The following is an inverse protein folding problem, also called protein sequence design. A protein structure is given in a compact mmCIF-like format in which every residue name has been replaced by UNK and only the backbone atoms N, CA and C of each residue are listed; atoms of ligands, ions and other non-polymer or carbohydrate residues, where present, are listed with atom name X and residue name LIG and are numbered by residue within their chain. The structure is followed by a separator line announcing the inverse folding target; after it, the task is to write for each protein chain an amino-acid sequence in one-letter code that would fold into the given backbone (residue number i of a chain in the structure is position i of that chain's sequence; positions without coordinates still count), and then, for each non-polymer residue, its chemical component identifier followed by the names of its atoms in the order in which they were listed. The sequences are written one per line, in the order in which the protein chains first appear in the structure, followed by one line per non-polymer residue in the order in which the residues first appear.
data_IF_188630560312
#
_entry.id   IF_188630560312
#
_cell.length_a   1.000
_cell.length_b   1.000
_cell.length_c   1.000
_cell.angle_alpha   90.00
_cell.angle_beta   90.00
_cell.angle_gamma   90.00
#
_symmetry.space_group_name_H-M   'P 1'
#
loop_
_entity.id
_entity.type
_entity.pdbx_description
1 polymer ?
#
# COMPACT_ATOMS: atom_id res chain seq x y z
N UNK A 1 -15.62 6.63 27.95
CA UNK A 1 -15.51 7.55 26.91
C UNK A 1 -14.51 7.28 25.35
N UNK A 2 -15.58 7.51 24.39
CA UNK A 2 -14.62 6.57 23.35
C UNK A 2 -13.71 8.13 22.58
N UNK A 3 -12.52 7.99 22.37
CA UNK A 3 -11.99 9.31 21.96
C UNK A 3 -12.32 9.56 20.86
N UNK A 4 -12.99 10.89 20.31
CA UNK A 4 -12.64 11.26 18.71
C UNK A 4 -11.19 11.43 18.16
N UNK A 5 -11.09 10.73 17.26
CA UNK A 5 -9.88 10.25 16.57
C UNK A 5 -9.20 12.00 16.24
N UNK A 6 -7.99 12.57 16.64
CA UNK A 6 -7.91 13.84 16.11
C UNK A 6 -7.32 13.99 14.89
N UNK A 7 -7.18 12.93 13.66
CA UNK A 7 -6.74 13.03 12.57
C UNK A 7 -7.31 11.52 11.39
N UNK A 8 -8.04 11.90 10.86
CA UNK A 8 -7.92 10.60 9.95
C UNK A 8 -7.03 10.56 8.53
N UNK A 9 -6.20 9.69 8.26
CA UNK A 9 -5.32 9.23 7.02
C UNK A 9 -6.06 8.68 6.19
N UNK A 10 -6.28 8.47 4.56
CA UNK A 10 -6.89 7.77 3.91
C UNK A 10 -5.52 7.71 2.90
N UNK A 11 -5.21 6.85 2.73
CA UNK A 11 -4.23 6.57 1.17
C UNK A 11 -4.91 7.01 -0.10
N UNK A 12 -3.86 7.93 -0.65
CA UNK A 12 -3.98 8.14 -2.06
C UNK A 12 -3.66 6.99 -2.64
N UNK A 13 -5.01 7.06 -3.31
CA UNK A 13 -5.53 5.74 -4.20
C UNK A 13 -4.56 5.78 -5.86
N UNK A 14 -4.83 6.59 -6.01
CA UNK A 14 -4.01 7.41 -7.57
C UNK A 14 -2.47 6.66 -7.62
N UNK A 15 -1.68 6.94 -6.83
CA UNK A 15 -0.51 6.54 -6.71
C UNK A 15 -0.31 5.20 -6.37
N UNK A 16 -0.69 4.30 -5.51
CA UNK A 16 -0.41 3.18 -5.63
C UNK A 16 -1.10 2.04 -6.81
N UNK A 17 -1.85 3.14 -7.89
CA UNK A 17 -2.16 1.81 -8.54
C UNK A 17 -0.94 2.32 -9.99
N UNK A 18 -0.09 2.82 -9.92
CA UNK A 18 0.53 3.04 -11.13
C UNK A 18 1.77 2.14 -11.26
N UNK A 19 2.25 1.76 -10.26
CA UNK A 19 4.12 0.51 -9.53
C UNK A 19 2.56 -1.13 -10.01
N UNK A 20 1.34 -0.66 -9.68
CA UNK A 20 0.65 -1.83 -9.55
C UNK A 20 0.20 -2.26 -11.28
N UNK A 21 -0.44 -1.21 -12.11
CA UNK A 21 -0.16 -1.97 -13.69
C UNK A 21 0.92 -2.17 -13.73
N UNK A 22 1.86 -1.39 -13.85
CA UNK A 22 3.97 -1.77 -14.56
C UNK A 22 4.16 -3.26 -13.32
N UNK A 23 4.08 -3.80 -12.40
CA UNK A 23 4.29 -5.31 -12.12
C UNK A 23 2.87 -5.64 -13.07
N UNK A 24 1.80 -5.39 -13.26
CA UNK A 24 0.46 -6.61 -13.72
C UNK A 24 1.09 -6.56 -15.38
N UNK A 25 1.58 -5.35 -15.90
CA UNK A 25 2.03 -5.69 -17.22
C UNK A 25 3.42 -6.32 -17.29
N UNK A 26 4.11 -6.53 -16.62
CA UNK A 26 5.88 -7.61 -16.44
C UNK A 26 4.79 -8.60 -16.25
N UNK A 27 3.74 -9.23 -15.41
CA UNK A 27 3.55 -10.75 -14.92
C UNK A 27 2.36 -10.93 -16.32
N UNK A 28 1.69 -10.26 -17.04
CA UNK A 28 0.90 -10.40 -17.87
C UNK A 28 2.06 -10.79 -18.99
N UNK A 29 3.38 -9.76 -19.73
CA UNK A 29 4.19 -10.34 -20.36
C UNK A 29 4.40 -12.01 -20.31
N UNK A 30 5.51 -11.92 -19.15
CA UNK A 30 5.75 -13.06 -18.96
C UNK A 30 4.66 -14.71 -19.43
N UNK A 31 3.37 -14.19 -18.55
CA UNK A 31 2.50 -15.25 -18.79
C UNK A 31 2.44 -15.48 -20.35
N UNK A 32 1.91 -14.27 -20.65
CA UNK A 32 2.24 -14.40 -22.21
C UNK A 32 3.02 -15.19 -23.64
N UNK A 33 4.59 -15.16 -22.32
CA UNK A 33 5.42 -15.77 -23.22
C UNK A 33 5.38 -17.23 -23.49
N UNK A 34 4.61 -17.81 -22.12
CA UNK A 34 4.09 -19.11 -22.28
C UNK A 34 2.60 -19.85 -22.23
N UNK A 35 1.41 -19.25 -22.56
CA UNK A 35 0.60 -19.01 -23.17
C UNK A 35 0.36 -18.86 -24.67
N UNK A 36 0.66 -17.49 -25.36
CA UNK A 36 0.40 -17.80 -26.51
C UNK A 36 1.14 -18.86 -27.50
N UNK A 37 2.55 -19.62 -27.25
CA UNK A 37 2.84 -20.28 -28.32
C UNK A 37 2.04 -21.63 -28.45
N UNK A 38 1.31 -22.01 -26.80
CA UNK A 38 0.68 -23.36 -27.11
C UNK A 38 -0.82 -22.79 -27.35
N UNK A 39 -1.44 -21.85 -27.65
CA UNK A 39 -2.67 -21.85 -27.93
C UNK A 39 -2.57 -21.64 -29.68
N UNK A 40 -1.58 -21.25 -30.30
CA UNK A 40 -0.99 -21.08 -31.70
C UNK A 40 -1.11 -22.61 -31.70
N UNK A 41 -0.21 -23.31 -31.20
CA UNK A 41 0.14 -24.28 -31.65
C UNK A 41 -1.16 -25.44 -31.68
N UNK A 42 -1.97 -25.07 -30.55
CA UNK A 42 -3.34 -25.99 -30.67
C UNK A 42 -4.31 -25.65 -31.51
N UNK A 43 -4.61 -23.83 -31.65
CA UNK A 43 -5.53 -23.71 -32.13
C UNK A 43 -5.49 -22.16 -33.31
N UNK A 44 -4.41 -21.86 -33.58
CA UNK A 44 -4.02 -21.43 -34.54
C UNK A 44 -3.94 -19.62 -33.81
N UNK A 45 -3.48 -18.65 -34.76
CA UNK A 45 -3.02 -17.69 -34.56
C UNK A 45 -4.13 -16.52 -34.04
N UNK A 46 -5.36 -16.54 -34.79
CA UNK A 46 -7.00 -15.74 -34.35
C UNK A 46 -7.20 -16.18 -33.11
N UNK A 47 -7.38 -17.18 -32.56
CA UNK A 47 -7.20 -17.48 -31.16
C UNK A 47 -6.69 -17.41 -29.82
N UNK A 48 -5.21 -17.19 -30.73
CA UNK A 48 -4.20 -16.88 -29.86
C UNK A 48 -4.20 -15.68 -29.55
N UNK A 49 -4.29 -14.34 -30.32
CA UNK A 49 -4.73 -13.22 -30.08
C UNK A 49 -5.39 -13.08 -29.72
N UNK A 50 -6.77 -13.49 -29.38
CA UNK A 50 -7.53 -12.99 -28.49
C UNK A 50 -7.55 -13.80 -26.72
N UNK A 51 -7.16 -14.96 -27.06
CA UNK A 51 -6.82 -15.32 -25.46
C UNK A 51 -5.75 -14.12 -24.99
N UNK A 52 -4.39 -14.13 -25.73
CA UNK A 52 -3.67 -13.47 -24.80
C UNK A 52 -4.28 -12.08 -24.57
N UNK A 53 -5.46 -11.41 -25.22
CA UNK A 53 -6.12 -10.08 -24.73
C UNK A 53 -6.77 -10.20 -23.49
N UNK A 54 -7.60 -11.51 -23.61
CA UNK A 54 -8.55 -11.71 -22.58
C UNK A 54 -7.35 -11.84 -21.22
N UNK A 55 -6.69 -12.91 -21.18
CA UNK A 55 -5.64 -12.87 -20.34
C UNK A 55 -5.04 -11.70 -19.81
N UNK A 56 -4.55 -10.87 -20.69
CA UNK A 56 -3.55 -9.26 -20.42
C UNK A 56 -5.14 -8.30 -19.34
N UNK A 57 -6.22 -9.06 -19.86
CA UNK A 57 -7.65 -7.92 -19.35
C UNK A 57 -7.51 -8.19 -18.20
N UNK A 58 -8.03 -9.64 -17.57
CA UNK A 58 -7.86 -10.13 -16.69
C UNK A 58 -6.96 -10.38 -15.41
N UNK A 59 -5.83 -10.36 -15.91
CA UNK A 59 -4.90 -10.05 -15.34
C UNK A 59 -4.71 -8.99 -14.34
N UNK A 60 -4.44 -7.50 -15.42
CA UNK A 60 -4.38 -6.03 -14.95
C UNK A 60 -5.70 -6.45 -13.96
N UNK A 61 -6.96 -6.40 -14.61
CA UNK A 61 -8.17 -6.32 -13.82
C UNK A 61 -8.22 -7.09 -12.63
N UNK A 62 -7.99 -8.03 -12.50
CA UNK A 62 -7.73 -8.47 -10.96
C UNK A 62 -6.62 -7.93 -10.17
N UNK A 63 -5.29 -7.43 -10.25
CA UNK A 63 -4.64 -6.61 -10.00
C UNK A 63 -5.06 -5.39 -9.38
N UNK A 64 -5.53 -4.46 -10.32
CA UNK A 64 -6.02 -3.48 -9.72
C UNK A 64 -7.27 -3.79 -9.16
N UNK A 65 -8.09 -4.70 -9.11
CA UNK A 65 -9.39 -4.63 -8.12
C UNK A 65 -8.61 -5.20 -6.78
N UNK A 66 -7.76 -5.91 -6.60
CA UNK A 66 -7.63 -6.45 -5.36
C UNK A 66 -6.81 -5.32 -4.52
N UNK A 67 -6.13 -4.47 -5.69
CA UNK A 67 -4.61 -3.65 -4.67
C UNK A 67 -5.97 -2.15 -4.28
N UNK A 68 -7.22 -1.67 -4.91
CA UNK A 68 -7.89 -0.76 -4.89
C UNK A 68 -8.60 -1.28 -3.55
N UNK A 69 -9.39 -2.38 -3.38
CA UNK A 69 -9.98 -2.99 -2.77
C UNK A 69 -9.33 -3.40 -1.16
N UNK A 70 -7.98 -3.74 -1.24
CA UNK A 70 -7.43 -3.49 0.10
C UNK A 70 -6.97 -2.24 1.04
N UNK A 71 -6.41 -1.32 -0.52
CA UNK A 71 -6.26 0.35 -0.04
C UNK A 71 -7.46 0.82 0.46
N UNK A 72 -8.62 0.92 0.03
CA UNK A 72 -9.73 0.99 0.61
C UNK A 72 -10.11 0.74 2.08
N UNK A 73 -9.47 -0.24 2.20
CA UNK A 73 -9.97 -0.67 3.53
C UNK A 73 -8.99 -0.40 4.51
N UNK A 74 -8.16 0.45 4.04
CA UNK A 74 -6.90 0.91 4.72
C UNK A 74 -7.65 2.38 5.38
N UNK A 75 -7.52 2.34 6.92
CA UNK A 75 -7.92 3.64 7.93
C UNK A 75 -6.82 3.79 9.08
N UNK A 76 -6.44 4.93 9.02
CA UNK A 76 -5.78 5.24 9.96
C UNK A 76 -5.69 6.18 10.69
N UNK A 77 -6.31 5.66 12.11
CA UNK A 77 -6.86 6.99 13.15
C UNK A 77 -5.75 7.09 14.16
N UNK A 78 -5.67 8.46 14.37
CA UNK A 78 -4.62 9.15 15.43
C UNK A 78 -5.60 10.10 16.60
N UNK A 79 -5.34 9.42 17.74
CA UNK A 79 -5.31 9.75 18.91
C UNK A 79 -4.69 10.67 19.54
N UNK A 80 -5.09 11.18 21.00
CA UNK A 80 -4.01 11.50 21.73
C UNK A 80 -2.78 10.78 22.02
N UNK A 81 -2.54 9.68 22.87
CA UNK A 81 -2.04 8.82 23.02
C UNK A 81 -1.76 7.77 22.55
N UNK A 82 -2.33 7.25 21.14
CA UNK A 82 -2.02 6.14 20.33
C UNK A 82 -2.80 6.14 19.05
N UNK A 83 -1.95 5.43 18.26
CA UNK A 83 -2.57 5.46 16.77
C UNK A 83 -3.09 3.82 16.51
N UNK A 84 -4.14 3.79 15.99
CA UNK A 84 -4.98 2.73 15.24
C UNK A 84 -4.55 2.71 14.02
N UNK A 85 -4.44 1.30 13.69
CA UNK A 85 -4.07 0.99 12.32
C UNK A 85 -5.08 0.08 11.97
N UNK A 86 -6.01 0.28 10.84
CA UNK A 86 -7.05 -1.31 10.21
C UNK A 86 -6.59 -1.26 8.94
N UNK A 87 -5.87 -2.82 8.63
CA UNK A 87 -5.28 -3.11 7.39
C UNK A 87 -6.77 -3.95 7.13
N UNK A 88 -7.15 -4.44 5.46
CA UNK A 88 -7.39 -6.05 5.26
C UNK A 88 -8.93 -5.45 4.86
N UNK A 89 -9.39 -6.26 3.56
CA UNK A 89 -10.41 -6.51 3.04
C UNK A 89 -11.24 -7.21 3.80
N UNK A 90 -10.19 -8.98 3.37
CA UNK A 90 -10.84 -9.90 3.68
C UNK A 90 -10.51 -10.49 5.16
N UNK A 91 -9.58 -9.89 5.79
CA UNK A 91 -9.22 -9.66 7.15
C UNK A 91 -9.15 -9.00 7.78
N UNK A 92 -9.99 -8.57 8.84
CA UNK A 92 -9.81 -7.35 9.36
C UNK A 92 -8.58 -7.14 10.70
N UNK A 93 -7.27 -6.90 10.11
CA UNK A 93 -6.43 -6.72 11.75
C UNK A 93 -6.05 -5.31 11.41
N UNK A 94 -6.39 -5.21 12.86
CA UNK A 94 -6.19 -3.65 14.05
C UNK A 94 -4.76 -4.02 14.23
N UNK A 95 -3.88 -2.90 14.57
CA UNK A 95 -3.43 -2.77 14.92
C UNK A 95 -3.31 -1.15 15.95
N UNK A 96 -2.72 -1.34 16.88
CA UNK A 96 -2.78 -0.37 18.00
C UNK A 96 -1.54 -0.09 18.19
N UNK A 97 -0.66 1.06 18.48
CA UNK A 97 0.66 1.48 19.07
C UNK A 97 0.54 2.79 19.98
N UNK A 98 0.87 2.85 21.46
CA UNK A 98 1.06 3.52 21.97
C UNK A 98 2.22 4.37 21.61
N UNK A 99 2.14 5.94 21.83
CA UNK A 99 3.21 6.93 21.07
C UNK A 99 4.50 6.87 22.15
N UNK A 100 4.07 6.54 23.25
CA UNK A 100 5.26 5.85 24.02
C UNK A 100 6.40 4.49 23.97
N UNK A 101 5.82 3.81 23.04
CA UNK A 101 6.31 2.67 22.13
C UNK A 101 6.99 3.27 20.93
N UNK A 102 6.95 4.13 20.57
CA UNK A 102 7.44 4.59 19.28
C UNK A 102 8.69 5.16 19.31
N UNK A 103 9.87 5.08 18.62
CA UNK A 103 11.46 4.88 19.02
C UNK A 103 11.82 5.96 17.71
N UNK A 104 10.92 5.88 16.54
CA UNK A 104 11.60 6.80 15.69
C UNK A 104 10.65 6.83 14.63
N UNK A 105 10.43 7.94 13.84
CA UNK A 105 9.67 8.23 12.50
C UNK A 105 10.21 8.69 11.42
N UNK A 106 10.44 7.81 10.57
CA UNK A 106 11.03 7.75 9.03
C UNK A 106 10.06 7.84 7.69
N UNK A 107 10.71 9.02 7.66
CA UNK A 107 9.49 9.65 5.94
C UNK A 107 10.16 9.01 4.89
N UNK A 108 9.85 8.27 4.56
CA UNK A 108 10.33 7.89 2.87
C UNK A 108 9.70 8.51 1.37
N UNK A 109 10.28 8.84 0.78
CA UNK A 109 9.47 9.20 -0.69
C UNK A 109 10.12 8.93 -1.86
N UNK A 110 9.67 7.57 -2.72
CA UNK A 110 10.06 6.92 -3.99
C UNK A 110 9.84 7.77 -4.82
N UNK A 111 10.46 7.45 -6.07
CA UNK A 111 10.07 8.35 -7.15
C UNK A 111 8.59 8.82 -7.58
N UNK A 112 7.49 7.76 -7.23
CA UNK A 112 6.54 7.97 -7.58
C UNK A 112 5.74 9.06 -6.76
N UNK A 113 5.95 8.68 -5.30
CA UNK A 113 5.87 9.39 -4.36
C UNK A 113 5.98 11.25 -4.60
N UNK A 114 7.64 11.13 -4.64
CA UNK A 114 7.62 12.25 -5.56
C UNK A 114 7.06 13.11 -6.15
N UNK A 115 6.36 12.79 -7.36
CA UNK A 115 6.09 12.92 -8.32
C UNK A 115 4.82 13.29 -8.13
N UNK A 116 3.95 13.01 -7.56
CA UNK A 116 2.57 12.74 -7.29
C UNK A 116 2.34 13.66 -5.42
N UNK A 117 3.40 14.29 -4.89
CA UNK A 117 3.66 14.78 -3.72
C UNK A 117 3.01 13.82 -2.64
N UNK A 118 3.07 12.90 -2.78
CA UNK A 118 2.73 12.07 -1.66
C UNK A 118 4.12 11.26 -0.85
N UNK A 119 4.17 10.72 0.14
CA UNK A 119 5.05 10.11 0.79
C UNK A 119 4.28 8.61 1.66
N UNK A 120 5.17 8.27 2.45
CA UNK A 120 5.40 6.92 3.44
C UNK A 120 5.66 7.29 4.76
N UNK A 121 5.00 7.68 5.55
CA UNK A 121 5.36 7.92 6.81
C UNK A 121 5.61 6.25 8.06
N UNK A 122 6.70 5.99 8.15
CA UNK A 122 6.80 4.70 9.42
C UNK A 122 7.12 5.31 10.70
N UNK A 123 6.16 4.53 11.74
CA UNK A 123 6.34 4.39 13.31
C UNK A 123 7.15 3.31 13.05
N UNK A 124 8.10 3.50 14.21
CA UNK A 124 8.99 2.35 14.05
C UNK A 124 9.04 2.32 15.74
N UNK A 125 8.66 0.91 16.30
CA UNK A 125 8.55 0.48 17.60
C UNK A 125 9.58 -0.47 18.22
N UNK A 126 9.43 -0.43 19.60
CA UNK A 126 10.29 -1.23 20.54
C UNK A 126 10.00 -2.55 20.46
N UNK A 127 10.07 -3.55 19.74
CA UNK A 127 9.85 -5.04 19.86
C UNK A 127 8.70 -5.25 19.13
N UNK A 128 8.51 -4.76 18.00
CA UNK A 128 7.61 -5.50 16.81
C UNK A 128 8.29 -6.30 15.77
N UNK A 129 8.59 -7.37 15.94
CA UNK A 129 8.92 -8.43 14.91
C UNK A 129 7.93 -8.33 13.75
N UNK A 130 7.45 -7.70 12.96
CA UNK A 130 6.69 -7.50 12.04
C UNK A 130 6.65 -8.63 10.89
N UNK A 131 5.47 -9.11 11.16
CA UNK A 131 4.57 -10.24 10.28
C UNK A 131 3.73 -9.95 9.38
N UNK A 132 4.26 -8.89 8.56
CA UNK A 132 3.14 -8.30 7.75
C UNK A 132 3.98 -7.75 6.47
N UNK A 133 3.42 -8.20 5.31
CA UNK A 133 3.84 -7.54 3.70
C UNK A 133 4.43 -6.26 3.82
N UNK A 134 3.99 -5.37 4.52
CA UNK A 134 3.81 -3.43 4.78
C UNK A 134 5.13 -3.29 5.78
N UNK A 135 5.79 -4.26 6.53
CA UNK A 135 6.42 -4.05 7.67
C UNK A 135 7.82 -4.92 7.60
N UNK A 136 8.16 -4.41 6.91
CA UNK A 136 9.76 -4.57 7.17
C UNK A 136 10.88 -3.91 7.69
N UNK A 137 10.73 -4.18 8.77
CA UNK A 137 11.77 -3.41 9.98
C UNK A 137 11.25 -3.30 11.36
N UNK A 138 10.36 -3.51 11.86
CA UNK A 138 9.58 -3.27 13.23
C UNK A 138 8.90 -2.30 13.20
N UNK A 139 7.84 -2.35 12.50
CA UNK A 139 6.88 -0.83 12.97
C UNK A 139 5.52 -0.80 11.76
N UNK A 140 4.70 0.17 11.81
CA UNK A 140 3.96 0.81 11.21
C UNK A 140 3.87 1.36 9.93
N UNK A 141 3.80 0.76 8.28
CA UNK A 141 4.09 2.23 7.56
C UNK A 141 2.35 2.92 6.94
N UNK A 142 2.57 3.99 7.39
CA UNK A 142 1.59 4.89 6.62
C UNK A 142 1.99 5.04 5.31
N UNK A 143 0.90 4.34 4.45
CA UNK A 143 1.22 4.37 2.82
C UNK A 143 0.52 5.83 2.41
N UNK A 144 1.18 6.26 0.97
CA UNK A 144 0.56 7.04 0.34
C UNK A 144 0.27 8.35 1.03
N UNK A 145 0.21 9.17 1.83
CA UNK A 145 -0.10 9.80 2.59
C UNK A 145 0.01 11.50 1.58
N UNK A 146 -1.03 12.46 1.72
CA UNK A 146 -0.87 13.77 0.94
C UNK A 146 -0.26 14.51 1.76
N UNK A 147 0.93 15.32 1.19
CA UNK A 147 1.24 16.16 1.98
C UNK A 147 2.40 15.82 3.01
N UNK A 148 2.80 14.91 2.28
CA UNK A 148 3.30 13.98 3.92
C UNK A 148 4.77 14.69 4.71
N UNK A 149 4.99 15.67 4.65
CA UNK A 149 5.81 16.47 4.91
C UNK A 149 5.30 17.13 6.01
N UNK A 150 4.10 17.99 6.14
CA UNK A 150 3.21 18.22 7.21
C UNK A 150 2.85 17.54 7.90
N UNK A 151 2.42 16.19 7.63
CA UNK A 151 1.89 15.08 9.26
C UNK A 151 3.01 14.71 9.32
N UNK A 152 4.02 14.23 8.71
CA UNK A 152 5.51 13.85 9.59
C UNK A 152 5.81 15.17 10.26
N UNK A 153 5.51 16.29 10.37
CA UNK A 153 5.88 17.49 11.47
C UNK A 153 4.67 17.18 12.41
N UNK A 154 3.58 17.00 12.18
CA UNK A 154 2.89 16.93 13.44
C UNK A 154 2.77 15.60 13.96
N UNK A 155 3.06 14.74 13.14
CA UNK A 155 3.32 13.15 14.28
C UNK A 155 4.62 13.68 15.36
N UNK A 156 5.47 13.91 14.54
CA UNK A 156 6.75 14.73 15.24
C UNK A 156 6.75 15.15 16.47
N UNK A 157 5.49 16.20 16.54
CA UNK A 157 5.19 17.15 17.53
C UNK A 157 4.54 16.36 18.34
N UNK A 158 3.67 15.22 17.78
CA UNK A 158 3.04 14.80 18.72
C UNK A 158 3.75 13.83 19.58
N UNK A 159 4.47 13.46 19.02
CA UNK A 159 5.05 11.98 19.67
C UNK A 159 7.04 12.94 20.52
N UNK A 160 6.48 14.08 20.54
CA UNK A 160 7.75 14.65 21.57
C UNK A 160 9.17 14.78 21.05
N UNK A 161 9.29 14.44 19.60
CA UNK A 161 10.65 14.15 19.15
C UNK A 161 11.09 15.27 18.65
N UNK A 162 11.71 16.08 19.43
CA UNK A 162 11.71 17.42 19.06
C UNK A 162 13.45 16.86 18.71
N UNK A 163 14.09 17.38 17.24
CA UNK A 163 15.33 17.67 17.45
C UNK A 163 15.37 19.19 17.08
#
# INVERSE_FOLDING_TARGET
MEQQPLFILKPQLSVAIIPTILFGILISIFVSIYAVPTVVYTMGIGSAVFAGILIFVVIIGLTVFFRLMNLRARRYLFFKNKAEFYEGFLNIIQHTVSYQKVTDCVLTKSVWDRMFGTGTIRLVTAGHESRGRYSVGGGIAIQFVENPNQVYKELQKLLGMHQ
#
